data_IF_212145448186
#
_entry.id   IF_212145448186
#
_cell.length_a   1.000
_cell.length_b   1.000
_cell.length_c   1.000
_cell.angle_alpha   90.00
_cell.angle_beta   90.00
_cell.angle_gamma   90.00
#
_symmetry.space_group_name_H-M   'P 1'
#
loop_
_entity.id
_entity.type
_entity.pdbx_description
1 polymer ?
#
# COMPACT_ATOMS: atom_id res chain seq x y z
N UNK A 1 57.39 51.79 35.53
CA UNK A 1 56.24 51.96 34.64
C UNK A 1 55.84 50.54 33.93
N UNK A 2 54.97 49.96 34.64
CA UNK A 2 54.34 48.47 33.94
C UNK A 2 53.39 48.38 33.46
N UNK A 3 53.42 47.93 31.92
CA UNK A 3 52.50 47.77 31.55
C UNK A 3 51.68 45.91 31.48
N UNK A 4 50.23 46.31 31.70
CA UNK A 4 49.51 45.24 31.87
C UNK A 4 48.97 45.23 30.39
N UNK A 5 49.67 44.03 30.05
CA UNK A 5 48.56 43.47 28.69
C UNK A 5 47.56 42.61 28.80
N UNK A 6 46.31 42.89 28.67
CA UNK A 6 44.88 42.68 29.32
C UNK A 6 44.56 41.60 27.68
N UNK A 7 44.82 40.45 28.21
CA UNK A 7 44.12 39.38 27.09
C UNK A 7 42.60 39.30 26.71
N UNK A 8 42.17 39.71 26.20
CA UNK A 8 40.81 39.20 26.04
C UNK A 8 40.41 37.78 25.15
N UNK A 9 39.87 37.10 25.92
CA UNK A 9 39.70 35.93 25.26
C UNK A 9 38.14 35.91 24.95
N UNK A 10 38.30 35.76 23.07
CA UNK A 10 36.78 35.93 22.77
C UNK A 10 36.77 34.22 22.75
N UNK A 11 35.41 33.94 23.31
CA UNK A 11 34.80 32.73 23.47
C UNK A 11 33.97 32.72 21.97
N UNK A 12 34.30 32.21 21.17
CA UNK A 12 33.55 31.36 19.81
C UNK A 12 32.17 30.47 20.20
N UNK A 13 31.04 30.91 20.86
CA UNK A 13 30.30 30.01 20.80
C UNK A 13 29.66 29.61 19.89
N UNK A 14 30.13 28.41 19.36
CA UNK A 14 29.36 27.43 17.87
C UNK A 14 28.27 27.37 18.75
N UNK A 15 27.06 28.12 17.59
CA UNK A 15 25.73 28.06 17.47
C UNK A 15 25.58 26.52 17.50
N UNK A 16 25.38 25.47 17.46
CA UNK A 16 25.09 24.30 16.89
C UNK A 16 23.55 24.65 16.92
N UNK A 17 23.03 24.55 15.93
CA UNK A 17 21.83 24.49 15.36
C UNK A 17 21.21 23.05 15.51
N UNK A 18 20.20 23.60 16.65
CA UNK A 18 19.29 22.64 17.23
C UNK A 18 18.78 21.97 16.08
N UNK A 19 18.85 20.82 15.40
CA UNK A 19 17.86 19.85 14.93
C UNK A 19 16.37 20.29 14.97
N UNK A 20 15.84 20.83 13.72
CA UNK A 20 14.33 20.89 14.33
C UNK A 20 13.58 19.72 15.24
N UNK A 21 12.81 19.41 16.23
CA UNK A 21 12.69 18.47 16.90
C UNK A 21 11.12 17.81 16.47
N UNK A 22 10.86 18.09 15.03
CA UNK A 22 9.47 18.31 14.48
C UNK A 22 9.35 17.77 13.17
N UNK A 23 8.47 17.08 12.94
CA UNK A 23 8.33 16.50 11.35
C UNK A 23 7.07 16.78 11.05
N UNK A 24 6.98 17.39 9.40
CA UNK A 24 5.48 17.27 8.72
C UNK A 24 5.29 16.13 8.27
N UNK A 25 4.25 15.24 7.93
CA UNK A 25 3.77 14.23 7.57
C UNK A 25 2.59 14.46 7.04
N UNK A 26 2.70 14.21 5.17
CA UNK A 26 1.19 13.97 4.85
C UNK A 26 1.04 12.66 4.50
N UNK A 27 -0.40 12.12 4.84
CA UNK A 27 -0.38 10.96 4.62
C UNK A 27 -2.02 10.78 4.14
N UNK A 28 -2.24 9.44 3.18
CA UNK A 28 -3.44 8.86 2.48
C UNK A 28 -3.79 7.73 3.71
N UNK A 29 -2.69 7.47 4.76
CA UNK A 29 -3.18 6.62 5.84
C UNK A 29 -4.13 7.76 6.93
N UNK A 30 -5.27 6.59 6.76
CA UNK A 30 -5.82 7.37 7.99
C UNK A 30 -4.80 7.33 9.66
N UNK A 31 -5.02 8.68 10.39
CA UNK A 31 -4.52 8.87 11.50
C UNK A 31 -4.31 7.60 12.07
N UNK A 32 -5.32 7.06 12.75
CA UNK A 32 -5.65 6.04 13.67
C UNK A 32 -4.55 4.65 13.20
N UNK A 33 -4.58 4.14 12.01
CA UNK A 33 -3.70 3.25 11.35
C UNK A 33 -2.16 3.68 11.43
N UNK A 34 -1.67 4.87 11.50
CA UNK A 34 -0.24 4.76 11.59
C UNK A 34 -0.14 5.75 13.19
N UNK A 35 -1.03 6.24 13.79
CA UNK A 35 -0.79 7.16 15.04
C UNK A 35 0.43 6.04 15.75
N UNK A 36 -0.31 5.01 16.34
CA UNK A 36 0.34 4.05 16.93
C UNK A 36 2.06 3.61 16.71
N UNK A 37 2.48 3.87 15.50
CA UNK A 37 4.06 3.99 15.17
C UNK A 37 4.73 4.92 15.36
N UNK A 38 3.92 6.25 14.86
CA UNK A 38 4.40 7.82 14.78
C UNK A 38 4.32 7.92 16.79
N UNK A 39 3.61 7.79 17.38
CA UNK A 39 4.13 7.80 18.92
C UNK A 39 5.34 7.10 19.81
N UNK A 40 5.26 5.71 18.80
CA UNK A 40 6.66 4.79 19.40
C UNK A 40 7.71 5.44 18.62
N UNK A 41 7.37 6.36 17.67
CA UNK A 41 8.84 6.75 16.92
C UNK A 41 9.28 8.49 17.86
N UNK A 42 8.21 9.05 18.04
CA UNK A 42 8.49 10.53 19.00
C UNK A 42 9.02 9.66 20.24
N UNK A 43 8.30 8.85 20.97
CA UNK A 43 9.30 8.09 22.17
C UNK A 43 10.73 7.50 21.86
N UNK A 44 10.83 7.25 20.97
CA UNK A 44 12.36 7.18 20.94
C UNK A 44 13.15 7.95 19.97
N UNK A 45 12.69 8.77 19.55
CA UNK A 45 13.58 9.69 19.22
C UNK A 45 13.64 10.94 19.71
N UNK A 46 12.28 11.50 20.45
CA UNK A 46 12.27 12.84 20.66
C UNK A 46 11.69 13.72 19.73
N UNK A 47 11.24 13.09 18.28
CA UNK A 47 10.66 14.10 17.20
C UNK A 47 9.55 13.91 17.36
N UNK A 48 8.74 15.44 17.46
CA UNK A 48 7.22 15.23 17.13
C UNK A 48 6.80 15.39 15.97
N UNK A 49 5.56 14.73 15.48
CA UNK A 49 5.22 14.16 14.60
C UNK A 49 3.85 14.48 13.72
N UNK A 50 3.44 15.93 13.08
CA UNK A 50 3.03 16.81 12.69
C UNK A 50 2.06 15.88 11.49
N UNK A 51 0.80 15.55 11.80
CA UNK A 51 0.39 14.70 10.79
C UNK A 51 -0.92 15.59 9.96
N UNK A 52 -0.64 15.42 8.63
CA UNK A 52 -2.12 16.08 7.62
C UNK A 52 -2.54 14.90 6.61
N UNK A 53 -3.62 15.15 7.05
CA UNK A 53 -4.55 13.72 6.36
C UNK A 53 -5.11 14.85 4.99
N UNK A 54 -4.17 13.80 3.81
CA UNK A 54 -4.81 14.06 2.31
C UNK A 54 -5.62 13.17 1.57
N UNK A 55 -6.54 12.78 1.61
CA UNK A 55 -7.74 12.11 0.71
C UNK A 55 -7.54 11.94 -0.72
N UNK A 56 -7.12 13.13 -1.38
CA UNK A 56 -7.00 13.56 -2.68
C UNK A 56 -6.13 14.48 -3.50
N UNK A 57 -5.11 14.07 -4.16
CA UNK A 57 -5.12 15.54 -4.88
C UNK A 57 -3.61 16.07 -4.12
N UNK A 58 -3.00 14.80 -3.46
CA UNK A 58 -1.70 15.28 -2.70
C UNK A 58 -0.76 16.18 -3.71
N UNK A 59 -0.12 15.66 -5.21
CA UNK A 59 0.71 15.98 -6.09
C UNK A 59 0.04 17.04 -5.99
N UNK A 60 -1.18 17.98 -6.43
CA UNK A 60 -1.42 19.47 -6.97
C UNK A 60 -1.18 20.01 -5.15
N UNK A 61 -1.34 19.36 -4.46
CA UNK A 61 -1.52 20.04 -2.82
C UNK A 61 -0.14 20.93 -2.91
N UNK A 62 1.14 19.52 -2.83
CA UNK A 62 2.72 20.23 -2.74
C UNK A 62 2.89 20.91 -3.63
N UNK A 63 2.42 21.16 -5.28
CA UNK A 63 3.08 21.51 -6.38
C UNK A 63 2.68 23.06 -6.18
N UNK A 64 1.13 23.32 -5.63
CA UNK A 64 0.70 24.49 -5.17
C UNK A 64 1.43 25.20 -4.12
N UNK A 65 1.70 24.70 -2.96
CA UNK A 65 2.57 25.17 -2.16
C UNK A 65 4.02 25.40 -2.33
N UNK A 66 4.71 25.08 -3.56
CA UNK A 66 5.75 25.00 -4.30
C UNK A 66 6.90 24.95 -3.17
N UNK A 67 7.74 26.09 -3.20
CA UNK A 67 9.10 26.28 -2.21
C UNK A 67 8.39 26.44 -0.59
N UNK A 68 7.05 26.86 -0.33
CA UNK A 68 6.36 26.80 0.57
C UNK A 68 6.30 25.57 1.34
N UNK A 69 5.98 24.44 1.35
CA UNK A 69 5.49 23.16 1.52
C UNK A 69 6.04 22.81 2.53
N UNK A 70 4.83 23.12 3.86
CA UNK A 70 5.28 22.51 4.98
C UNK A 70 5.81 21.32 5.16
N UNK A 71 5.27 20.27 4.08
CA UNK A 71 5.28 18.91 4.90
C UNK A 71 7.13 18.55 4.09
N UNK A 72 7.37 17.60 4.90
CA UNK A 72 9.06 16.66 4.72
C UNK A 72 8.72 15.42 4.65
N UNK A 73 7.71 14.99 4.38
CA UNK A 73 7.50 13.38 4.00
C UNK A 73 6.13 13.48 3.62
N UNK A 74 6.09 11.77 2.87
CA UNK A 74 4.77 11.77 2.70
C UNK A 74 4.52 10.03 2.63
N UNK A 75 3.73 9.65 3.36
CA UNK A 75 3.16 8.70 3.76
C UNK A 75 1.88 7.69 2.99
N UNK A 76 2.02 6.89 1.38
CA UNK A 76 0.47 6.46 0.83
C UNK A 76 0.27 4.91 1.10
N UNK A 77 -0.56 4.66 0.13
CA UNK A 77 -1.48 3.42 0.50
C UNK A 77 -1.37 2.50 -0.97
N UNK A 78 -0.81 3.03 -1.70
CA UNK A 78 -0.52 2.20 -3.08
C UNK A 78 0.46 3.02 -3.89
N UNK A 79 1.18 2.00 -4.38
CA UNK A 79 2.03 2.53 -5.39
C UNK A 79 2.50 3.51 -6.23
N UNK A 80 1.01 3.76 -7.07
CA UNK A 80 0.75 4.60 -7.64
C UNK A 80 0.67 5.71 -7.70
N UNK A 81 0.10 6.37 -5.95
CA UNK A 81 0.73 7.34 -5.75
C UNK A 81 1.88 7.75 -5.52
N UNK A 82 2.94 7.06 -4.87
CA UNK A 82 3.85 7.14 -5.24
C UNK A 82 4.75 7.33 -6.28
N UNK A 83 4.22 6.29 -7.02
CA UNK A 83 4.90 6.55 -8.77
C UNK A 83 4.52 8.30 -9.37
N UNK A 84 3.21 8.59 -8.73
CA UNK A 84 2.97 10.04 -9.75
C UNK A 84 3.64 11.25 -8.77
N UNK A 85 4.06 10.53 -6.99
CA UNK A 85 4.95 11.65 -6.79
C UNK A 85 6.55 11.88 -7.56
N UNK A 86 7.06 10.76 -7.69
CA UNK A 86 8.36 10.44 -8.25
C UNK A 86 8.19 10.65 -9.35
N UNK A 87 7.47 10.51 -10.41
CA UNK A 87 7.25 11.50 -11.84
C UNK A 87 6.94 12.81 -11.81
N UNK A 88 6.09 13.13 -11.07
CA UNK A 88 5.99 15.10 -11.03
C UNK A 88 7.30 15.42 -10.27
N UNK A 89 8.59 14.88 -9.86
CA UNK A 89 9.73 15.74 -9.69
C UNK A 89 9.82 16.22 -8.21
N UNK A 90 8.70 15.65 -6.93
CA UNK A 90 8.57 16.01 -5.91
C UNK A 90 9.23 15.13 -4.73
N UNK A 91 10.29 14.05 -5.03
CA UNK A 91 10.29 13.34 -4.06
C UNK A 91 12.30 13.51 -4.32
N UNK A 92 12.70 13.38 -2.50
CA UNK A 92 14.15 13.31 -2.56
C UNK A 92 14.77 11.71 -2.44
N UNK A 93 15.78 11.43 -3.69
CA UNK A 93 16.38 10.18 -3.50
C UNK A 93 17.22 10.56 -1.53
N UNK A 94 16.71 8.96 -1.23
CA UNK A 94 17.45 8.48 0.26
C UNK A 94 18.13 7.09 -0.04
N UNK A 95 19.22 7.76 0.74
CA UNK A 95 20.22 6.50 0.34
C UNK A 95 20.52 5.94 1.87
N UNK A 96 20.27 5.19 2.29
CA UNK A 96 20.29 4.34 3.75
C UNK A 96 20.52 2.65 3.44
N UNK A 97 22.02 2.42 3.95
CA UNK A 97 22.12 1.32 4.16
C UNK A 97 20.70 -0.08 4.90
N UNK A 98 20.19 0.87 6.16
CA UNK A 98 19.32 0.13 7.04
C UNK A 98 18.08 0.30 6.17
N UNK A 99 17.49 0.81 5.06
CA UNK A 99 16.38 0.84 4.16
C UNK A 99 16.91 -0.21 3.47
N UNK A 100 18.20 -0.23 2.64
CA UNK A 100 18.03 -1.25 1.52
C UNK A 100 18.65 -2.71 2.06
N UNK A 101 18.79 -2.85 3.50
CA UNK A 101 18.96 -4.04 3.96
C UNK A 101 17.84 -4.64 4.47
N UNK A 102 16.48 -3.55 5.06
CA UNK A 102 15.30 -4.07 5.56
C UNK A 102 14.04 -4.36 4.53
N UNK A 103 14.63 -3.70 3.53
CA UNK A 103 13.02 -3.66 2.19
C UNK A 103 13.54 -3.92 0.91
N UNK A 104 13.30 -5.16 0.55
CA UNK A 104 13.40 -6.02 -1.10
C UNK A 104 13.24 -4.66 -1.87
N UNK A 105 14.44 -5.18 -2.62
CA UNK A 105 14.52 -4.32 -4.15
C UNK A 105 13.15 -4.34 -5.27
N UNK A 106 12.42 -5.48 -4.77
CA UNK A 106 11.39 -5.09 -5.89
C UNK A 106 10.37 -4.23 -5.27
N UNK A 107 10.45 -3.74 -3.98
CA UNK A 107 9.18 -3.37 -3.06
C UNK A 107 9.63 -1.92 -2.58
N UNK A 108 11.12 -1.51 -3.13
CA UNK A 108 11.59 0.04 -2.99
C UNK A 108 12.18 0.85 -4.91
N UNK A 109 12.18 1.89 -4.32
CA UNK A 109 12.56 2.69 -5.98
C UNK A 109 13.97 2.31 -6.25
N UNK A 110 14.30 2.41 -7.36
CA UNK A 110 15.83 1.55 -7.71
C UNK A 110 16.77 3.09 -7.51
N UNK A 111 16.18 4.05 -7.40
CA UNK A 111 17.04 5.51 -7.20
C UNK A 111 16.51 6.19 -5.60
N UNK A 112 15.81 5.02 -4.99
CA UNK A 112 15.84 5.68 -3.31
C UNK A 112 14.93 6.93 -3.65
N UNK A 113 14.15 6.88 -4.42
CA UNK A 113 12.43 7.34 -4.23
C UNK A 113 11.50 7.56 -3.25
N UNK A 114 11.42 6.27 -3.07
CA UNK A 114 9.94 5.78 -2.38
C UNK A 114 10.56 4.27 -1.83
N UNK A 115 10.36 3.87 -0.43
CA UNK A 115 10.53 3.00 0.36
C UNK A 115 8.90 1.96 0.33
N UNK A 116 9.20 0.96 0.19
CA UNK A 116 7.29 -0.11 0.86
C UNK A 116 7.84 -0.47 2.07
N UNK A 117 6.75 0.16 3.41
CA UNK A 117 6.65 -0.57 4.32
C UNK A 117 5.92 -1.13 4.71
N UNK A 118 4.87 -2.01 4.02
CA UNK A 118 4.07 -3.13 4.47
C UNK A 118 3.32 -3.51 3.21
N UNK A 119 3.45 -4.76 2.86
CA UNK A 119 2.74 -5.11 1.95
C UNK A 119 1.29 -6.09 1.82
N UNK A 120 0.42 -6.04 0.49
CA UNK A 120 -0.46 -5.54 0.54
C UNK A 120 -1.51 -6.45 -0.10
N UNK A 121 -1.48 -7.88 -0.11
CA UNK A 121 -1.85 -8.61 -1.22
C UNK A 121 -3.40 -8.57 -1.79
N UNK A 122 -2.92 -8.76 -2.68
CA UNK A 122 -4.47 -9.24 -3.92
C UNK A 122 -4.69 -10.50 -3.77
N UNK A 123 -6.40 -10.59 -3.51
CA UNK A 123 -6.37 -12.09 -3.04
C UNK A 123 -7.74 -12.62 -3.55
N UNK A 124 -7.82 -13.88 -3.67
CA UNK A 124 -9.65 -14.05 -4.01
C UNK A 124 -10.08 -14.46 -2.74
N UNK A 125 -11.26 -13.84 -2.34
CA UNK A 125 -11.92 -14.45 -1.11
C UNK A 125 -12.64 -15.13 -1.56
N UNK A 126 -13.27 -16.84 -0.80
CA UNK A 126 -13.67 -17.81 -1.82
C UNK A 126 -15.11 -18.45 -0.60
N UNK A 127 -16.24 -18.36 -1.05
CA UNK A 127 -17.17 -18.78 -0.22
C UNK A 127 -17.07 -20.21 0.46
N UNK A 128 -17.43 -20.28 1.79
CA UNK A 128 -16.75 -21.20 2.15
C UNK A 128 -18.20 -22.37 2.24
N UNK A 129 -19.33 -21.93 2.09
CA UNK A 129 -20.88 -22.78 1.58
C UNK A 129 -20.67 -22.91 0.39
N UNK A 130 -20.32 -23.03 -0.67
CA UNK A 130 -20.46 -23.21 -2.17
C UNK A 130 -19.27 -23.37 -2.72
N UNK A 131 -19.02 -24.60 -3.06
CA UNK A 131 -17.99 -25.04 -3.88
C UNK A 131 -17.53 -23.84 -5.21
N UNK A 132 -16.62 -23.91 -5.39
CA UNK A 132 -16.03 -23.76 -6.46
C UNK A 132 -16.77 -24.18 -8.19
N UNK A 133 -17.13 -23.87 -9.10
CA UNK A 133 -17.42 -24.59 -10.10
C UNK A 133 -15.81 -24.82 -11.14
N UNK A 134 -15.16 -24.12 -11.21
CA UNK A 134 -13.37 -24.36 -11.63
C UNK A 134 -12.20 -24.55 -11.21
N UNK A 135 -11.47 -24.58 -11.70
CA UNK A 135 -10.55 -24.12 -10.83
C UNK A 135 -10.13 -22.31 -10.60
N UNK A 136 -9.44 -22.61 -8.80
CA UNK A 136 -8.90 -20.49 -8.65
C UNK A 136 -7.94 -20.69 -8.08
N UNK A 137 -6.65 -21.24 -9.07
CA UNK A 137 -5.24 -21.23 -8.26
C UNK A 137 -4.24 -19.68 -8.75
N UNK A 138 -4.82 -19.76 -10.34
CA UNK A 138 -4.15 -18.41 -10.81
C UNK A 138 -4.86 -17.26 -10.84
N UNK A 139 -4.61 -15.71 -11.28
CA UNK A 139 -5.38 -15.11 -11.41
C UNK A 139 -6.25 -14.82 -12.60
N UNK A 140 -5.64 -15.83 -13.63
CA UNK A 140 -5.56 -16.16 -14.81
C UNK A 140 -6.76 -16.83 -14.94
N UNK A 141 -7.48 -17.75 -13.74
CA UNK A 141 -8.73 -18.73 -13.60
C UNK A 141 -10.28 -17.69 -13.52
N UNK A 142 -9.80 -16.23 -12.39
CA UNK A 142 -10.78 -15.87 -13.16
C UNK A 142 -11.53 -15.24 -14.18
N UNK A 143 -10.74 -15.64 -14.95
CA UNK A 143 -11.90 -15.15 -16.56
C UNK A 143 -12.25 -16.55 -16.92
N UNK A 144 -11.92 -17.69 -16.32
CA UNK A 144 -12.36 -18.61 -16.70
C UNK A 144 -13.88 -18.76 -17.00
N UNK A 145 -14.82 -19.38 -18.30
CA UNK A 145 -16.14 -19.20 -18.07
C UNK A 145 -16.95 -20.15 -16.66
N UNK A 146 -16.07 -21.18 -16.42
CA UNK A 146 -17.01 -21.70 -15.34
C UNK A 146 -17.10 -20.97 -14.11
N UNK A 147 -16.79 -19.86 -14.28
CA UNK A 147 -17.11 -18.79 -13.13
C UNK A 147 -18.24 -17.48 -13.35
N UNK A 148 -18.96 -18.12 -14.62
CA UNK A 148 -20.05 -16.96 -15.00
C UNK A 148 -20.73 -16.86 -14.20
N UNK A 149 -21.14 -15.57 -13.91
CA UNK A 149 -22.30 -14.93 -12.57
C UNK A 149 -21.97 -15.36 -10.92
N UNK A 150 -20.50 -15.26 -10.91
CA UNK A 150 -20.14 -16.07 -9.62
C UNK A 150 -19.04 -14.67 -9.06
N UNK A 151 -18.68 -13.71 -9.66
CA UNK A 151 -17.43 -12.70 -9.29
C UNK A 151 -17.95 -11.80 -8.53
N UNK A 152 -17.62 -11.07 -7.75
CA UNK A 152 -17.78 -9.55 -6.81
C UNK A 152 -16.54 -9.11 -7.18
N UNK A 153 -16.68 -7.71 -7.43
CA UNK A 153 -15.91 -7.03 -7.55
C UNK A 153 -15.94 -5.33 -6.89
N UNK A 154 -15.08 -4.47 -6.81
CA UNK A 154 -15.06 -3.50 -6.77
C UNK A 154 -14.65 -2.51 -7.97
N UNK A 155 -15.13 -1.05 -8.24
CA UNK A 155 -14.66 -0.69 -9.84
C UNK A 155 -13.33 -0.57 -10.14
N UNK A 156 -13.00 -1.07 -11.40
CA UNK A 156 -11.95 -1.30 -12.00
C UNK A 156 -10.73 -0.54 -11.90
N UNK A 157 -11.43 0.85 -11.81
CA UNK A 157 -10.82 2.04 -11.99
C UNK A 157 -10.28 2.41 -10.63
N UNK A 158 -10.83 1.28 -9.30
CA UNK A 158 -10.12 1.88 -7.94
C UNK A 158 -8.89 1.39 -8.00
N UNK A 159 -7.48 2.54 -7.59
CA UNK A 159 -6.21 2.09 -7.41
C UNK A 159 -5.56 0.49 -7.13
N UNK A 160 -6.29 -0.10 -6.60
CA UNK A 160 -5.96 -1.64 -6.11
C UNK A 160 -6.28 -2.34 -7.59
N UNK A 161 -7.39 -2.30 -8.00
CA UNK A 161 -7.92 -3.34 -9.33
C UNK A 161 -6.73 -2.17 -10.55
N UNK A 162 -6.42 -1.42 -10.78
CA UNK A 162 -5.91 -0.44 -11.53
C UNK A 162 -4.45 -1.13 -11.80
N UNK A 163 -4.00 -1.12 -10.22
CA UNK A 163 -2.31 -2.10 -10.20
C UNK A 163 -2.20 -3.43 -10.59
N UNK A 164 -3.46 -4.13 -9.94
CA UNK A 164 -3.53 -5.80 -10.19
C UNK A 164 -3.66 -5.76 -12.17
N UNK A 165 -4.58 -4.75 -12.68
CA UNK A 165 -4.33 -4.76 -14.31
C UNK A 165 -3.26 -4.66 -14.66
N UNK A 166 -2.45 -3.41 -14.42
CA UNK A 166 -1.30 -3.09 -14.60
C UNK A 166 0.14 -4.31 -14.19
N UNK A 167 -0.44 -4.70 -13.38
CA UNK A 167 0.38 -6.47 -13.45
C UNK A 167 0.52 -7.54 -14.25
N UNK A 168 -0.75 -7.62 -14.86
CA UNK A 168 -1.04 -8.31 -15.64
C UNK A 168 -0.38 -7.54 -17.31
N UNK A 169 -0.41 -6.65 -17.30
CA UNK A 169 0.07 -5.86 -18.27
C UNK A 169 1.54 -5.86 -18.51
N UNK A 170 2.80 -6.24 -17.47
CA UNK A 170 4.02 -6.18 -17.22
C UNK A 170 4.21 -7.44 -17.53
N UNK A 171 3.87 -8.61 -17.17
CA UNK A 171 3.84 -9.93 -17.37
C UNK A 171 3.65 -10.64 -18.78
N UNK A 172 2.36 -9.93 -18.87
CA UNK A 172 1.52 -10.78 -20.31
C UNK A 172 1.30 -10.06 -21.63
N UNK A 173 1.58 -8.97 -21.62
CA UNK A 173 0.85 -7.55 -22.33
C UNK A 173 -0.47 -7.12 -22.19
N UNK A 174 -0.68 -5.89 -22.86
CA UNK A 174 -2.21 -5.52 -23.34
C UNK A 174 -2.74 -6.67 -23.57
N UNK A 175 -2.71 -7.19 -24.71
CA UNK A 175 -3.69 -8.21 -25.35
C UNK A 175 -4.34 -9.03 -24.41
N UNK A 176 -3.35 -9.61 -23.60
CA UNK A 176 -3.87 -10.68 -22.54
C UNK A 176 -4.62 -9.97 -21.33
N UNK A 177 -4.16 -8.90 -21.12
CA UNK A 177 -4.79 -7.82 -19.73
C UNK A 177 -6.44 -7.81 -20.61
N UNK A 178 -6.38 -7.47 -21.66
CA UNK A 178 -7.72 -7.18 -21.91
C UNK A 178 -8.62 -8.55 -22.67
N UNK A 179 -8.19 -9.47 -22.69
CA UNK A 179 -8.91 -10.76 -23.00
C UNK A 179 -9.58 -11.47 -21.43
N UNK A 180 -8.48 -10.95 -20.16
CA UNK A 180 -8.62 -11.06 -19.10
C UNK A 180 -9.87 -10.50 -18.22
N UNK A 181 -9.26 -8.93 -18.78
CA UNK A 181 -10.44 -8.06 -17.94
C UNK A 181 -11.75 -8.45 -19.24
N UNK A 182 -12.17 -9.02 -20.25
CA UNK A 182 -13.86 -9.13 -20.72
C UNK A 182 -14.10 -10.21 -19.96
N UNK A 183 -13.51 -11.56 -19.98
CA UNK A 183 -13.47 -12.51 -19.18
C UNK A 183 -14.03 -12.36 -17.70
N UNK A 184 -13.06 -11.64 -17.04
CA UNK A 184 -13.73 -11.20 -15.95
C UNK A 184 -14.89 -10.46 -15.45
N UNK A 185 -15.47 -9.59 -16.27
CA UNK A 185 -16.59 -8.60 -16.73
C UNK A 185 -17.34 -9.97 -17.06
N UNK A 186 -17.53 -10.82 -18.12
CA UNK A 186 -18.41 -11.64 -17.75
C UNK A 186 -19.17 -12.45 -17.49
N UNK A 187 -17.57 -13.05 -16.12
CA UNK A 187 -18.06 -13.54 -15.59
C UNK A 187 -18.57 -13.33 -13.78
N UNK A 188 -18.45 -11.40 -14.06
CA UNK A 188 -19.32 -10.76 -12.80
C UNK A 188 -21.02 -11.34 -12.37
N UNK A 189 -21.16 -11.23 -10.83
CA UNK A 189 -22.31 -11.79 -10.93
C UNK A 189 -23.26 -10.76 -10.84
N UNK A 190 -22.86 -9.26 -10.52
CA UNK A 190 -23.27 -7.74 -10.45
C UNK A 190 -22.19 -6.82 -11.33
N UNK A 191 -22.96 -5.69 -11.47
CA UNK A 191 -21.76 -4.63 -11.45
C UNK A 191 -20.96 -4.45 -10.70
N UNK A 192 -19.90 -3.71 -11.40
CA UNK A 192 -18.78 -3.86 -9.75
C UNK A 192 -19.17 -2.53 -8.91
N UNK A 193 -18.90 -2.43 -7.59
CA UNK A 193 -19.62 -1.78 -6.57
C UNK A 193 -18.81 -1.83 -5.59
N UNK A 194 -19.19 -0.99 -4.39
CA UNK A 194 -18.83 -0.53 -3.12
C UNK A 194 -17.34 -0.81 -3.02
N UNK A 195 -16.97 -1.18 -1.44
CA UNK A 195 -15.46 -1.40 -1.15
C UNK A 195 -15.21 -2.91 -1.22
N UNK A 196 -13.95 -3.49 -0.65
CA UNK A 196 -13.95 -4.62 -0.13
C UNK A 196 -14.16 -5.49 0.80
N UNK A 197 -14.64 -5.09 1.36
CA UNK A 197 -15.81 -5.57 2.49
C UNK A 197 -17.20 -5.87 2.25
N UNK A 198 -17.56 -4.76 0.94
CA UNK A 198 -18.41 -5.16 0.73
C UNK A 198 -18.31 -5.98 -0.64
N UNK A 199 -17.64 -6.39 -0.56
CA UNK A 199 -17.92 -7.87 -1.42
C UNK A 199 -17.95 -9.02 -0.76
N UNK A 200 -16.74 -9.38 0.32
CA UNK A 200 -17.34 -10.58 1.51
C UNK A 200 -18.19 -10.62 2.12
N UNK A 201 -19.35 -9.12 2.56
CA UNK A 201 -20.96 -9.24 2.43
C UNK A 201 -21.69 -9.98 1.22
N UNK A 202 -21.10 -9.65 0.13
CA UNK A 202 -21.86 -10.10 -1.39
C UNK A 202 -21.88 -11.64 -1.30
N UNK A 203 -20.49 -12.35 -0.93
CA UNK A 203 -20.79 -13.71 -0.35
C UNK A 203 -21.01 -13.90 0.23
N UNK A 204 -21.68 -13.00 1.35
CA UNK A 204 -22.69 -13.81 2.64
C UNK A 204 -23.62 -13.72 2.25
N UNK A 205 -24.17 -12.66 1.57
CA UNK A 205 -25.57 -12.70 0.88
C UNK A 205 -25.86 -13.63 -0.26
N UNK A 206 -25.04 -14.68 -0.82
CA UNK A 206 -25.29 -15.31 -1.98
C UNK A 206 -25.11 -14.49 -3.14
N UNK A 207 -25.08 -13.61 -3.10
CA UNK A 207 -24.99 -12.96 -4.40
C UNK A 207 -23.94 -13.43 -5.45
N UNK A 208 -22.74 -13.66 -5.12
CA UNK A 208 -21.65 -13.99 -5.89
C UNK A 208 -20.93 -15.33 -4.84
N UNK A 209 -20.07 -16.30 -5.54
CA UNK A 209 -19.16 -17.30 -4.98
C UNK A 209 -17.70 -16.95 -4.75
N UNK A 210 -17.43 -15.97 -5.36
CA UNK A 210 -15.66 -15.22 -5.73
C UNK A 210 -15.67 -14.10 -5.56
N UNK A 211 -14.50 -13.30 -4.98
CA UNK A 211 -14.47 -11.87 -5.06
C UNK A 211 -13.12 -11.88 -4.66
N UNK A 212 -13.05 -10.09 -5.16
CA UNK A 212 -11.24 -9.68 -5.52
C UNK A 212 -11.41 -8.52 -4.38
N UNK A 213 -10.06 -9.21 -3.19
CA UNK A 213 -10.02 -8.15 -2.23
C UNK A 213 -8.66 -8.37 -2.15
N UNK A 214 -8.53 -7.14 -0.67
CA UNK A 214 -6.74 -7.27 -0.70
C UNK A 214 -7.57 -7.38 1.19
N UNK A 215 -6.53 -8.67 1.62
CA UNK A 215 -6.18 -9.52 2.66
C UNK A 215 -6.46 -9.07 3.68
N UNK A 216 -6.18 -8.06 4.14
CA UNK A 216 -6.11 -6.90 5.71
C UNK A 216 -7.72 -6.58 5.84
N UNK A 217 -8.25 -6.75 4.90
CA UNK A 217 -10.30 -6.18 5.08
C UNK A 217 -10.70 -7.45 5.69
N UNK A 218 -9.99 -8.56 5.95
CA UNK A 218 -10.35 -10.39 6.25
C UNK A 218 -10.19 -9.87 8.01
N UNK A 219 -8.49 -9.22 8.50
CA UNK A 219 -8.14 -8.70 9.46
C UNK A 219 -9.51 -8.02 10.31
N UNK A 220 -9.44 -6.98 9.27
CA UNK A 220 -10.80 -5.82 10.04
C UNK A 220 -11.52 -5.64 10.13
N UNK A 221 -12.20 -6.82 9.15
CA UNK A 221 -13.77 -7.86 9.59
C UNK A 221 -13.90 -8.25 10.97
N UNK A 222 -13.19 -9.30 10.74
CA UNK A 222 -12.71 -10.42 11.78
C UNK A 222 -12.80 -9.77 13.37
N UNK A 223 -12.40 -9.05 13.68
CA UNK A 223 -11.91 -7.63 14.67
C UNK A 223 -13.25 -6.90 15.12
N UNK A 224 -13.63 -6.23 14.01
CA UNK A 224 -14.78 -4.91 14.50
C UNK A 224 -16.01 -5.09 15.36
N UNK A 225 -15.73 -3.94 16.14
CA UNK A 225 -16.60 -4.06 17.54
C UNK A 225 -17.58 -3.19 17.24
N UNK A 226 -17.40 -2.56 16.07
CA UNK A 226 -18.15 -1.22 15.65
C UNK A 226 -19.32 -1.67 14.97
N UNK A 227 -18.97 -2.53 14.14
CA UNK A 227 -19.85 -3.24 13.17
C UNK A 227 -19.85 -4.71 13.19
N UNK A 228 -20.36 -5.24 13.92
CA UNK A 228 -20.41 -6.77 14.77
C UNK A 228 -21.03 -7.63 13.41
N UNK A 229 -21.81 -7.19 12.43
CA UNK A 229 -22.18 -7.57 11.35
C UNK A 229 -21.41 -8.43 10.51
N UNK A 230 -19.79 -7.59 10.65
CA UNK A 230 -18.75 -7.68 9.90
C UNK A 230 -17.78 -8.70 10.24
N UNK A 231 -17.55 -9.19 11.25
CA UNK A 231 -17.52 -10.93 11.66
C UNK A 231 -18.19 -11.44 11.33
N UNK A 232 -19.57 -11.89 10.77
CA UNK A 232 -20.00 -12.73 9.82
C UNK A 232 -20.14 -12.77 8.48
N UNK A 233 -19.35 -11.71 7.67
CA UNK A 233 -18.84 -11.65 6.62
C UNK A 233 -17.83 -12.26 6.20
N UNK A 234 -16.80 -11.77 6.97
CA UNK A 234 -15.15 -12.68 7.04
C UNK A 234 -15.61 -14.26 7.76
N UNK A 235 -16.41 -14.62 8.80
CA UNK A 235 -16.50 -15.89 8.60
C UNK A 235 -16.95 -17.10 7.75
N UNK A 236 -18.09 -16.19 6.61
CA UNK A 236 -18.41 -17.00 5.33
C UNK A 236 -17.46 -17.16 4.46
N UNK A 237 -15.98 -16.52 4.08
CA UNK A 237 -15.42 -17.06 3.22
C UNK A 237 -14.03 -17.41 3.97
N UNK A 238 -13.65 -17.60 2.70
CA UNK A 238 -11.73 -18.30 2.41
C UNK A 238 -11.05 -17.65 1.94
N UNK A 239 -9.84 -17.00 2.55
CA UNK A 239 -8.84 -16.28 1.75
C UNK A 239 -7.85 -17.08 1.36
N UNK A 240 -8.11 -16.93 -0.21
CA UNK A 240 -6.69 -17.76 -1.49
C UNK A 240 -6.32 -16.51 -1.71
N UNK A 241 -4.80 -16.72 -1.91
CA UNK A 241 -3.58 -16.50 -2.51
C UNK A 241 -3.72 -17.26 -3.82
N UNK A 242 -2.97 -16.37 -4.99
CA UNK A 242 -3.43 -17.07 -6.38
C UNK A 242 -1.87 -16.96 -7.17
N UNK A 243 -1.74 -17.06 -8.05
CA UNK A 243 -0.33 -17.67 -8.33
C UNK A 243 0.59 -18.37 -7.99
N UNK A 244 0.54 -18.87 -6.79
CA UNK A 244 1.58 -19.97 -5.86
C UNK A 244 2.45 -20.75 -6.42
N UNK A 245 2.17 -20.95 -7.26
CA UNK A 245 2.87 -22.17 -8.12
C UNK A 245 3.57 -21.52 -9.20
N UNK A 246 3.85 -20.17 -9.48
CA UNK A 246 3.95 -19.42 -10.57
C UNK A 246 4.90 -18.19 -10.28
N UNK A 247 4.00 -17.25 -10.98
CA UNK A 247 4.71 -15.76 -10.94
C UNK A 247 4.86 -14.80 -9.34
N UNK A 248 3.86 -15.10 -8.29
CA UNK A 248 3.48 -15.21 -6.74
C UNK A 248 2.54 -14.15 -6.92
N UNK A 249 2.17 -14.15 -5.77
CA UNK A 249 0.97 -13.24 -5.90
C UNK A 249 0.44 -11.74 -5.82
N UNK A 250 -0.18 -11.22 -6.71
CA UNK A 250 0.10 -9.51 -6.34
C UNK A 250 -0.10 -9.22 -5.69
N UNK A 251 0.99 -8.29 -5.28
CA UNK A 251 1.14 -7.26 -4.30
C UNK A 251 1.14 -5.79 -5.05
N UNK A 252 0.92 -5.20 -3.55
CA UNK A 252 0.73 -3.84 -4.02
C UNK A 252 1.57 -3.25 -2.01
N UNK A 253 1.61 -1.83 -1.87
CA UNK A 253 2.36 -1.53 -0.42
C UNK A 253 1.50 0.02 0.45
N UNK A 254 2.05 -0.09 1.14
CA UNK A 254 2.10 1.23 1.85
C UNK A 254 3.33 1.25 1.88
N UNK A 255 3.98 2.76 1.40
CA UNK A 255 5.21 2.74 1.57
C UNK A 255 5.24 4.77 1.44
N UNK A 256 6.41 4.83 2.18
CA UNK A 256 6.83 6.32 2.22
C UNK A 256 7.95 7.02 1.64
N UNK A 257 7.92 8.56 1.70
CA UNK A 257 9.16 8.88 0.47
C UNK A 257 9.33 10.39 1.37
N UNK A 258 10.44 10.96 1.11
CA UNK A 258 10.76 12.18 1.63
C UNK A 258 11.01 13.07 0.50
N UNK A 259 10.69 14.52 1.14
CA UNK A 259 9.95 15.13 0.19
C UNK A 259 11.14 16.28 -0.45
N UNK A 260 11.50 16.61 -1.77
CA UNK A 260 12.28 17.36 -2.16
C UNK A 260 12.50 19.09 -1.43
N UNK A 261 13.16 19.53 -1.51
CA UNK A 261 13.05 20.78 -0.08
C UNK A 261 12.43 20.73 1.05
N UNK A 262 12.54 19.42 1.37
CA UNK A 262 12.09 19.36 3.30
C UNK A 262 13.01 20.12 4.03
N UNK A 263 12.62 20.81 5.00
CA UNK A 263 13.31 21.65 5.62
C UNK A 263 13.95 20.82 7.23
N UNK A 264 12.96 19.61 7.58
CA UNK A 264 13.31 18.45 8.35
C UNK A 264 13.58 17.47 7.41
N UNK A 265 14.36 17.30 6.42
CA UNK A 265 14.82 16.10 5.85
C UNK A 265 15.89 14.67 6.83
N UNK A 266 16.41 15.02 7.82
CA UNK A 266 16.68 13.85 8.53
C UNK A 266 16.20 13.67 9.31
N UNK A 267 14.94 14.56 9.70
CA UNK A 267 14.06 13.66 10.56
C UNK A 267 12.91 13.05 9.94
N UNK A 268 12.91 13.32 8.11
CA UNK A 268 12.10 12.39 7.78
C UNK A 268 12.68 11.29 7.22
N UNK A 269 14.03 11.61 6.58
CA UNK A 269 14.31 10.01 6.74
C UNK A 269 14.93 8.57 7.61
N UNK A 270 14.95 9.52 9.43
CA UNK A 270 14.94 8.58 10.65
C UNK A 270 13.34 8.10 10.80
N UNK A 271 12.36 8.97 10.25
CA UNK A 271 10.78 8.42 10.51
C UNK A 271 10.52 6.76 9.08
N UNK A 272 11.03 7.19 8.09
CA UNK A 272 10.79 6.46 6.86
C UNK A 272 11.94 5.01 7.14
N UNK A 273 13.16 5.28 8.03
CA UNK A 273 14.20 4.21 8.16
C UNK A 273 13.36 3.29 10.19
N UNK A 274 12.77 4.11 10.87
CA UNK A 274 11.56 3.61 11.97
C UNK A 274 10.52 2.61 11.36
N UNK A 275 10.04 3.37 10.72
CA UNK A 275 8.85 2.65 9.69
C UNK A 275 9.10 1.36 8.84
N UNK A 276 10.39 1.45 8.76
CA UNK A 276 11.15 -0.22 7.98
C UNK A 276 11.49 -1.08 9.43
N UNK A 277 11.96 -0.26 10.70
CA UNK A 277 12.35 -1.31 11.59
C UNK A 277 11.71 -2.43 12.49
N UNK A 278 11.76 -3.33 12.65
CA UNK A 278 11.16 -4.55 13.63
C UNK A 278 10.00 -3.82 14.42
N UNK A 279 10.17 -2.67 15.43
CA UNK A 279 9.20 -2.28 16.39
C UNK A 279 8.21 -2.42 14.83
N UNK A 280 8.16 -1.18 14.08
CA UNK A 280 7.07 -0.64 13.35
C UNK A 280 6.35 -1.86 12.83
N UNK A 281 7.27 -2.30 12.21
CA UNK A 281 6.87 -3.76 11.37
C UNK A 281 5.97 -4.66 11.87
N UNK A 282 6.42 -4.94 13.24
CA UNK A 282 5.73 -5.72 13.89
C UNK A 282 3.95 -5.26 14.12
N UNK A 283 4.08 -3.95 14.22
CA UNK A 283 2.67 -2.96 14.62
C UNK A 283 2.06 -2.86 13.35
N UNK A 284 2.59 -2.70 11.85
CA UNK A 284 1.94 -3.25 10.51
C UNK A 284 1.45 -4.44 10.70
N UNK A 285 1.62 -5.53 10.96
CA UNK A 285 0.94 -6.94 11.03
C UNK A 285 -0.11 -6.85 12.50
N UNK A 286 0.43 -6.41 13.53
CA UNK A 286 -0.77 -6.12 14.73
C UNK A 286 -1.97 -5.50 14.25
N UNK A 287 -1.76 -4.08 14.16
CA UNK A 287 -3.11 -3.31 14.00
C UNK A 287 -3.22 -2.82 12.47
N UNK A 288 -2.74 -3.20 11.44
CA UNK A 288 -3.38 -3.41 10.19
C UNK A 288 -3.28 -4.42 9.15
N UNK A 289 -3.16 -5.73 10.07
CA UNK A 289 -2.98 -6.80 9.58
C UNK A 289 -2.25 -7.20 7.92
N UNK A 290 -1.74 -6.01 7.70
CA UNK A 290 -0.59 -5.98 6.50
C UNK A 290 0.10 -7.18 6.98
N UNK A 291 0.79 -7.27 5.87
CA UNK A 291 2.14 -8.28 5.99
C UNK A 291 3.27 -7.00 6.12
N UNK A 292 4.27 -7.60 6.55
CA UNK A 292 5.52 -6.26 6.93
C UNK A 292 6.81 -6.97 5.66
N UNK A 293 7.47 -6.16 5.49
CA UNK A 293 8.20 -5.64 4.02
C UNK A 293 9.39 -6.66 4.70
N UNK A 294 10.16 -6.49 5.79
CA UNK A 294 11.12 -6.57 6.50
C UNK A 294 10.55 -8.98 6.66
N UNK A 295 11.85 -9.57 6.44
CA UNK A 295 11.00 -10.81 6.84
C UNK A 295 11.66 -11.33 8.20
N UNK A 296 11.19 -12.17 8.60
CA UNK A 296 11.48 -12.51 10.22
C UNK A 296 10.44 -11.93 11.06
N UNK A 297 9.72 -11.13 11.15
CA UNK A 297 8.55 -10.31 11.66
C UNK A 297 7.35 -11.41 12.05
N UNK A 298 7.01 -11.64 13.31
CA UNK A 298 5.76 -11.80 13.95
C UNK A 298 4.76 -10.99 13.29
N UNK A 299 3.29 -11.11 12.56
CA UNK A 299 2.46 -10.86 12.53
C UNK A 299 1.01 -11.00 12.98
N UNK A 300 -0.30 -10.32 13.58
CA UNK A 300 -1.71 -11.04 13.77
C UNK A 300 -1.43 -12.51 13.62
N UNK A 301 -2.12 -13.42 14.85
CA UNK A 301 -2.39 -14.46 14.83
C UNK A 301 -3.55 -15.04 13.21
N UNK A 302 -4.21 -13.88 12.99
CA UNK A 302 -5.03 -13.70 11.83
C UNK A 302 -4.49 -14.01 10.83
N UNK A 303 -3.62 -13.11 10.20
CA UNK A 303 -2.85 -12.73 9.45
C UNK A 303 -1.87 -14.45 8.86
N UNK A 304 -1.36 -14.68 10.32
CA UNK A 304 -0.91 -16.21 10.02
C UNK A 304 -1.38 -17.24 9.40
N UNK A 305 -2.90 -17.19 10.25
CA UNK A 305 -3.88 -18.40 10.00
C UNK A 305 -4.40 -18.73 8.54
N UNK A 306 -4.30 -17.31 7.46
CA UNK A 306 -4.23 -17.58 6.24
C UNK A 306 -3.15 -18.29 5.49
N UNK A 307 -2.06 -18.30 6.16
CA UNK A 307 -0.86 -18.95 5.58
C UNK A 307 0.51 -18.19 4.96
N UNK A 308 1.28 -18.64 4.64
CA UNK A 308 2.29 -17.76 3.68
C UNK A 308 2.07 -17.90 2.11
N UNK A 309 2.42 -16.72 1.62
CA UNK A 309 2.47 -16.97 -0.14
C UNK A 309 4.05 -15.88 -0.12
N UNK A 310 4.00 -16.49 -1.50
CA UNK A 310 4.78 -15.96 -2.40
C UNK A 310 4.82 -14.57 -2.99
N UNK A 311 5.01 -13.14 -2.47
CA UNK A 311 4.63 -11.96 -3.19
C UNK A 311 5.41 -12.18 -4.97
N UNK A 312 4.88 -11.95 -6.28
CA UNK A 312 4.91 -11.07 -7.29
C UNK A 312 6.73 -10.37 -7.20
N UNK A 313 7.70 -11.18 -7.49
CA UNK A 313 9.01 -10.46 -7.57
C UNK A 313 9.34 -9.85 -8.40
N UNK A 314 8.27 -9.12 -9.23
CA UNK A 314 8.50 -7.94 -10.04
C UNK A 314 8.23 -6.80 -10.06
N UNK A 315 9.19 -6.12 -10.22
CA UNK A 315 9.82 -4.91 -9.64
C UNK A 315 8.37 -3.69 -9.14
N UNK A 316 7.65 -3.47 -7.94
CA UNK A 316 6.51 -2.39 -7.93
C UNK A 316 6.95 -1.34 -9.17
N UNK A 317 7.41 -0.51 -9.29
CA UNK A 317 8.36 0.40 -9.85
C UNK A 317 8.17 -0.05 -11.61
N UNK A 318 8.00 -1.22 -11.89
CA UNK A 318 7.69 -1.59 -13.24
C UNK A 318 5.84 -1.84 -13.65
N UNK A 319 5.47 -2.06 -12.63
CA UNK A 319 4.11 -2.18 -12.34
C UNK A 319 3.51 -1.33 -12.65
N UNK A 320 4.06 -0.02 -11.89
CA UNK A 320 3.38 1.42 -11.68
C UNK A 320 3.48 2.02 -13.22
N UNK A 321 4.41 1.57 -14.36
CA UNK A 321 4.91 2.36 -15.57
C UNK A 321 3.72 2.01 -16.40
N UNK A 322 3.16 0.94 -16.40
CA UNK A 322 1.40 0.19 -16.94
C UNK A 322 -0.16 0.69 -16.70
N UNK A 323 0.50 1.53 -15.28
CA UNK A 323 -0.95 2.18 -14.88
C UNK A 323 -1.95 3.11 -15.72
N UNK A 324 -1.56 3.69 -16.76
CA UNK A 324 -2.11 4.64 -17.74
C UNK A 324 -2.63 3.37 -18.64
N UNK A 325 -2.08 2.74 -19.17
CA UNK A 325 -2.36 1.51 -20.02
C UNK A 325 -4.01 0.79 -19.11
N UNK A 326 -3.57 0.21 -18.17
CA UNK A 326 -4.34 -0.27 -17.97
C UNK A 326 -5.67 0.50 -17.48
N UNK A 327 -5.71 1.39 -16.60
CA UNK A 327 -6.87 2.24 -17.22
C UNK A 327 -7.47 2.65 -18.33
N UNK A 328 -7.00 2.48 -19.12
CA UNK A 328 -7.71 2.73 -20.72
C UNK A 328 -7.90 1.41 -21.63
N UNK A 329 -7.64 0.26 -20.69
CA UNK A 329 -8.37 -0.71 -21.02
C UNK A 329 -9.36 -1.17 -19.93
N UNK A 330 -9.21 -0.93 -18.93
CA UNK A 330 -10.33 -0.82 -18.02
C UNK A 330 -11.68 -0.50 -18.60
N UNK A 331 -11.31 1.42 -19.33
CA UNK A 331 -12.38 2.13 -20.01
C UNK A 331 -12.78 1.27 -21.16
N UNK A 332 -11.78 0.58 -21.82
CA UNK A 332 -12.13 0.17 -23.58
C UNK A 332 -13.11 -1.19 -23.28
N UNK A 333 -12.77 -1.74 -22.15
CA UNK A 333 -13.34 -3.02 -22.01
C UNK A 333 -14.77 -2.72 -21.76
N UNK A 334 -15.37 -1.68 -20.63
CA UNK A 334 -16.17 -1.59 -20.38
C UNK A 334 -16.57 -2.08 -18.69
N UNK A 335 -15.48 -2.46 -18.35
CA UNK A 335 -15.72 -3.04 -16.62
C UNK A 335 -16.18 -2.95 -16.37
N UNK A 336 -16.23 -1.53 -15.87
CA UNK A 336 -17.24 -0.90 -14.83
C UNK A 336 -18.64 -1.49 -15.32
N UNK A 337 -19.11 -1.29 -16.55
CA UNK A 337 -20.45 -1.65 -16.73
C UNK A 337 -21.11 -3.10 -16.39
N UNK A 338 -20.47 -3.77 -15.69
CA UNK A 338 -20.91 -5.11 -15.56
C UNK A 338 -21.28 -6.52 -16.76
N UNK A 339 -21.30 -7.48 -16.50
CA UNK A 339 -21.23 -8.58 -17.13
C UNK A 339 -22.79 -7.75 -18.12
N UNK A 340 -22.63 -8.61 -20.12
CA UNK A 340 -23.18 -7.84 -20.93
C UNK A 340 -24.25 -8.40 -21.23
N UNK A 341 -24.85 -9.12 -20.19
CA UNK A 341 -26.19 -9.53 -19.77
C UNK A 341 -27.38 -8.91 -20.30
#
# INVERSE_FOLDING_TARGET
MRYALVFCLTTLLSAQALASEELNLYSYRQPFLIEPMLESFTKNTGIEVNISFVNKGMVEKIRAAGDNNPADAVLTVDIGRLDALAKAGLLEPVQSPLLEDAIPSHLRHPEGLWFGLSIRARIALVSRERPLTGPLTRIADLADPAHEGKICTRSGKHPYNVALVASIIAHEGEAAAQTWLEGVRDNLARKPQGNDRAQAKGIYEGVCDIAISNHYYMGKMATNEEKPEQKRWAEAVEVRFLDMSGRGNHVNISGAAALKGAKNRENAIALIEFLAGDEAQAKYGAVNFEYPVKEGIKTHPLVESWGRFEADPLPLAEIARHREAATKLIDKTRFDRGPSR
#
